data_IF_633791657717
#
_entry.id   IF_633791657717
#
_cell.length_a   1.000
_cell.length_b   1.000
_cell.length_c   1.000
_cell.angle_alpha   90.00
_cell.angle_beta   90.00
_cell.angle_gamma   90.00
#
_symmetry.space_group_name_H-M   'P 1'
#
loop_
_entity.id
_entity.type
_entity.pdbx_description
1 polymer ?
#
# COMPACT_ATOMS: atom_id res chain seq x y z
N UNK A 1 -12.02 -6.48 13.83
CA UNK A 1 -12.17 -7.03 12.92
C UNK A 1 -12.03 -8.35 12.26
N UNK A 2 -12.64 -9.48 12.65
CA UNK A 2 -13.15 -10.70 12.26
C UNK A 2 -12.31 -11.54 11.04
N UNK A 3 -11.38 -10.63 10.68
CA UNK A 3 -10.10 -11.73 9.73
C UNK A 3 -8.89 -12.04 9.99
N UNK A 4 -8.39 -11.02 11.42
CA UNK A 4 -7.49 -11.20 11.77
C UNK A 4 -7.04 -13.07 11.91
N UNK A 5 -5.67 -13.03 11.23
CA UNK A 5 -4.93 -14.22 11.57
C UNK A 5 -4.04 -14.59 12.54
N UNK A 6 -3.13 -15.47 12.86
CA UNK A 6 -2.02 -15.90 14.39
C UNK A 6 -1.07 -14.81 13.57
N UNK A 7 -0.31 -14.59 14.31
CA UNK A 7 1.44 -13.86 13.56
C UNK A 7 2.11 -14.64 12.81
N UNK A 8 2.97 -14.71 11.62
CA UNK A 8 3.89 -15.09 11.08
C UNK A 8 3.19 -16.77 10.53
N UNK A 9 1.81 -16.69 10.78
CA UNK A 9 1.09 -18.00 10.28
C UNK A 9 1.34 -17.96 8.35
N UNK A 10 0.70 -18.84 7.54
CA UNK A 10 1.03 -18.78 5.85
C UNK A 10 0.17 -17.83 6.08
N UNK A 11 -0.65 -17.88 6.72
CA UNK A 11 -1.91 -16.69 5.97
C UNK A 11 -1.29 -15.27 5.97
N UNK A 12 -0.76 -14.72 7.61
CA UNK A 12 -0.26 -13.45 7.07
C UNK A 12 0.87 -13.20 6.37
N UNK A 13 2.31 -14.37 6.35
CA UNK A 13 2.96 -14.60 5.09
C UNK A 13 2.60 -14.16 4.34
N UNK A 14 1.36 -14.70 3.56
CA UNK A 14 0.85 -13.92 1.85
C UNK A 14 0.13 -13.14 2.10
N UNK A 15 -0.33 -12.17 3.22
CA UNK A 15 -0.72 -10.94 2.69
C UNK A 15 0.48 -10.51 3.67
N UNK A 16 1.81 -10.73 4.04
CA UNK A 16 2.66 -9.60 3.47
C UNK A 16 3.30 -9.37 2.62
N UNK A 17 3.18 -10.68 1.65
CA UNK A 17 3.83 -10.92 0.47
C UNK A 17 2.78 -9.98 -0.90
N UNK A 18 1.50 -10.35 -0.53
CA UNK A 18 0.81 -9.25 -0.72
C UNK A 18 1.43 -7.83 -1.33
N UNK A 19 1.78 -7.51 -0.67
CA UNK A 19 2.69 -6.16 -0.55
C UNK A 19 4.27 -5.60 -1.07
N UNK A 20 4.27 -7.02 -1.38
CA UNK A 20 5.85 -6.74 -2.67
C UNK A 20 5.45 -5.96 -3.51
N UNK A 21 4.47 -6.32 -4.33
CA UNK A 21 4.12 -5.51 -5.31
C UNK A 21 2.40 -5.80 -5.60
N UNK A 22 2.29 -5.50 -6.80
CA UNK A 22 0.36 -5.67 -6.85
C UNK A 22 0.73 -7.13 -7.78
N UNK A 23 1.59 -7.37 -8.50
CA UNK A 23 1.44 -8.81 -9.01
C UNK A 23 1.12 -9.98 -8.02
N UNK A 24 1.50 -10.35 -6.85
CA UNK A 24 0.97 -10.77 -5.83
C UNK A 24 -0.09 -10.74 -5.24
N UNK A 25 -0.58 -9.68 -5.05
CA UNK A 25 -1.80 -9.60 -4.90
C UNK A 25 -2.64 -9.46 -5.72
N UNK A 26 -2.97 -9.41 -7.29
CA UNK A 26 -3.43 -9.99 -8.32
C UNK A 26 -3.81 -11.77 -8.14
N UNK A 27 -2.55 -12.21 -7.73
CA UNK A 27 -2.54 -13.64 -8.11
C UNK A 27 -3.38 -14.24 -6.86
N UNK A 28 -3.05 -13.71 -5.50
CA UNK A 28 -3.85 -14.12 -4.56
C UNK A 28 -5.48 -14.09 -4.78
N UNK A 29 -5.76 -13.00 -5.69
CA UNK A 29 -7.32 -12.68 -5.68
C UNK A 29 -8.22 -13.49 -6.99
N UNK A 30 -6.86 -13.97 -7.37
CA UNK A 30 -7.36 -15.38 -9.14
C UNK A 30 -7.82 -16.48 -8.02
N UNK A 31 -6.75 -17.30 -7.48
CA UNK A 31 -6.90 -18.08 -6.98
C UNK A 31 -7.81 -18.68 -5.70
N UNK A 32 -8.37 -19.57 -6.42
CA UNK A 32 -10.01 -19.80 -5.39
C UNK A 32 -9.51 -20.30 -4.00
N UNK A 33 -8.65 -20.81 -3.40
CA UNK A 33 -8.39 -21.29 -1.98
C UNK A 33 -7.83 -20.16 -1.08
N UNK A 34 -7.18 -18.71 -1.75
CA UNK A 34 -6.80 -17.77 -1.16
C UNK A 34 -7.62 -16.92 -1.41
N UNK A 35 -8.53 -16.56 -2.51
CA UNK A 35 -9.15 -15.70 -2.29
C UNK A 35 -10.65 -15.93 -2.02
N UNK A 36 -11.00 -16.97 -1.03
CA UNK A 36 -11.92 -17.00 -0.39
C UNK A 36 -11.65 -16.57 0.97
N UNK A 37 -10.19 -16.38 1.16
CA UNK A 37 -9.64 -15.68 2.90
C UNK A 37 -10.09 -14.34 2.81
N UNK A 38 -11.06 -13.81 4.15
CA UNK A 38 -11.23 -12.29 3.96
C UNK A 38 -9.13 -11.71 4.56
N UNK A 39 -9.09 -12.63 5.31
CA UNK A 39 -7.69 -11.44 5.53
C UNK A 39 -6.74 -11.79 4.20
N UNK A 40 -6.81 -12.51 3.24
CA UNK A 40 -6.15 -12.67 2.18
C UNK A 40 -6.43 -11.65 0.98
N UNK A 41 -7.61 -11.24 0.93
CA UNK A 41 -8.43 -10.53 0.35
C UNK A 41 -8.21 -9.03 0.61
N UNK A 42 -8.44 -8.70 2.12
CA UNK A 42 -8.53 -7.58 2.72
C UNK A 42 -6.92 -7.09 1.97
N UNK A 43 -5.85 -7.72 2.62
CA UNK A 43 -4.29 -7.31 2.26
C UNK A 43 -4.13 -7.13 0.90
N UNK A 44 -4.69 -8.04 -0.46
CA UNK A 44 -4.48 -7.61 -1.84
C UNK A 44 -4.97 -6.74 -2.37
N UNK A 45 -6.33 -6.31 -1.61
CA UNK A 45 -7.07 -5.17 -2.32
C UNK A 45 -6.29 -3.83 -1.64
N UNK A 46 -5.69 -4.09 -0.70
CA UNK A 46 -4.92 -2.85 0.24
C UNK A 46 -3.92 -2.63 -0.52
N UNK A 47 -3.44 -3.66 -1.33
CA UNK A 47 -2.14 -3.81 -1.60
C UNK A 47 -2.16 -2.95 -2.86
N UNK A 48 -3.28 -3.07 -3.77
CA UNK A 48 -4.02 -2.64 -5.01
C UNK A 48 -3.94 -1.23 -5.23
N UNK A 49 -4.64 -0.75 -3.71
CA UNK A 49 -5.33 0.73 -3.47
C UNK A 49 -4.28 1.36 -3.38
N UNK A 50 -3.35 0.47 -2.49
CA UNK A 50 -2.05 1.44 -2.06
C UNK A 50 -1.21 1.72 -3.01
N UNK A 51 -0.93 0.79 -4.21
CA UNK A 51 0.03 0.96 -5.45
C UNK A 51 -0.42 1.87 -6.26
N UNK A 52 -1.79 1.92 -6.84
CA UNK A 52 -2.74 3.11 -7.23
C UNK A 52 -2.63 4.63 -6.61
N UNK A 53 -2.57 4.64 -5.42
CA UNK A 53 -2.75 5.94 -4.93
C UNK A 53 -1.39 6.32 -5.02
N UNK A 54 0.13 5.37 -4.52
CA UNK A 54 1.43 5.30 -4.63
C UNK A 54 2.22 6.26 -6.24
N UNK A 55 1.22 5.80 -6.79
CA UNK A 55 1.41 6.17 -8.43
C UNK A 55 0.72 7.59 -8.74
N UNK A 56 -0.46 7.71 -8.31
CA UNK A 56 -1.05 9.07 -8.46
C UNK A 56 0.26 10.30 -8.01
N UNK A 57 0.07 10.25 -6.31
CA UNK A 57 1.56 10.84 -5.60
C UNK A 57 2.38 11.03 -6.40
N UNK A 58 3.23 9.59 -6.99
CA UNK A 58 4.51 9.83 -7.58
C UNK A 58 4.41 10.84 -8.57
N UNK A 59 3.15 10.89 -9.85
CA UNK A 59 2.96 11.59 -10.48
C UNK A 59 2.69 13.10 -10.04
N UNK A 60 2.02 13.61 -9.15
CA UNK A 60 1.78 14.96 -8.85
C UNK A 60 3.06 15.23 -8.18
N UNK A 61 3.85 14.22 -7.46
CA UNK A 61 5.04 15.22 -6.97
C UNK A 61 5.92 15.46 -8.04
N UNK A 62 5.80 14.42 -9.35
CA UNK A 62 6.60 14.75 -10.41
C UNK A 62 6.67 15.99 -11.12
N UNK A 63 5.07 15.84 -11.41
CA UNK A 63 4.35 17.73 -12.07
C UNK A 63 4.64 18.64 -10.92
N UNK A 64 4.58 18.67 -9.72
CA UNK A 64 4.88 19.65 -8.59
C UNK A 64 6.90 20.21 -8.94
N UNK A 65 7.64 18.87 -8.89
CA UNK A 65 8.96 18.72 -9.24
C UNK A 65 9.13 19.65 -10.41
N UNK A 66 8.47 19.69 -10.94
CA UNK A 66 9.16 20.27 -12.50
C UNK A 66 8.40 21.89 -12.97
N UNK A 67 7.45 21.43 -12.01
CA UNK A 67 6.88 23.22 -11.88
C UNK A 67 7.95 23.90 -10.91
N UNK A 68 8.44 23.76 -9.96
CA UNK A 68 9.23 24.50 -8.71
C UNK A 68 10.75 24.50 -9.89
N UNK A 69 11.45 23.73 -10.05
CA UNK A 69 12.49 23.65 -11.45
C UNK A 69 12.35 24.91 -12.09
N UNK A 70 11.25 25.65 -12.73
CA UNK A 70 10.92 26.44 -13.29
C UNK A 70 11.24 27.84 -12.32
N UNK A 71 11.42 27.94 -10.99
CA UNK A 71 11.85 28.99 -10.13
C UNK A 71 13.39 29.22 -9.77
N UNK A 72 13.76 30.21 -10.50
CA UNK A 72 15.60 30.23 -9.80
C UNK A 72 15.52 30.27 -8.37
N UNK A 73 16.83 29.99 -7.99
CA UNK A 73 17.37 30.07 -6.57
C UNK A 73 16.84 29.02 -5.76
N UNK A 74 16.90 27.99 -5.72
CA UNK A 74 16.20 26.94 -4.58
C UNK A 74 15.21 26.28 -4.98
N UNK A 75 14.30 26.59 -6.03
CA UNK A 75 13.36 25.45 -6.31
C UNK A 75 13.49 24.19 -6.66
N UNK A 76 14.48 24.22 -7.16
CA UNK A 76 15.11 22.57 -7.56
C UNK A 76 15.17 21.73 -6.34
N UNK A 77 16.20 22.54 -5.60
CA UNK A 77 16.57 21.97 -4.34
C UNK A 77 15.34 21.62 -3.41
N UNK A 78 14.13 22.62 -3.23
CA UNK A 78 12.97 22.28 -2.96
C UNK A 78 12.45 21.10 -3.63
N UNK A 79 12.16 21.28 -4.19
CA UNK A 79 11.92 20.00 -5.30
C UNK A 79 12.68 18.40 -4.64
N UNK A 80 13.40 18.23 -4.92
CA UNK A 80 14.53 17.66 -4.49
C UNK A 80 14.05 16.91 -2.88
N UNK A 81 13.62 18.21 -2.10
CA UNK A 81 13.90 17.70 -0.43
C UNK A 81 12.01 17.30 -0.43
N UNK A 82 11.32 18.20 -0.75
CA UNK A 82 10.06 17.51 -1.30
C UNK A 82 9.63 16.08 -1.59
N UNK A 83 10.15 15.74 -2.59
CA UNK A 83 10.24 13.81 -3.73
C UNK A 83 10.94 13.50 -2.24
N UNK A 84 11.89 13.38 -1.59
CA UNK A 84 12.29 12.65 -0.80
C UNK A 84 11.51 12.41 0.50
N UNK A 85 10.80 13.45 1.00
CA UNK A 85 10.04 13.66 1.75
C UNK A 85 8.88 12.72 1.96
N UNK A 86 8.59 12.73 0.66
CA UNK A 86 6.74 11.90 0.18
C UNK A 86 7.12 10.75 -0.03
N UNK A 87 8.69 10.12 -0.55
CA UNK A 87 9.07 9.01 -0.63
C UNK A 87 9.23 8.19 0.27
N UNK A 88 9.52 8.52 1.74
CA UNK A 88 10.26 8.43 2.62
C UNK A 88 8.84 7.85 3.35
N UNK A 89 7.91 8.33 3.37
CA UNK A 89 6.59 8.97 3.97
C UNK A 89 6.22 7.22 3.22
N UNK A 90 5.96 7.11 1.42
CA UNK A 90 5.52 6.07 0.89
C UNK A 90 6.12 4.62 1.83
N UNK A 91 7.47 4.47 2.15
CA UNK A 91 8.35 3.62 1.80
C UNK A 91 7.70 3.34 3.36
N UNK A 92 7.86 4.10 3.96
CA UNK A 92 7.14 3.73 5.63
C UNK A 92 6.66 3.40 5.98
N UNK A 93 5.06 3.76 5.23
CA UNK A 93 3.68 3.46 5.13
C UNK A 93 3.86 1.60 4.44
N UNK A 94 5.18 1.68 3.32
CA UNK A 94 4.78 0.14 2.89
C UNK A 94 5.11 -1.05 3.71
N UNK A 95 6.43 -0.34 4.50
CA UNK A 95 7.26 -1.17 5.60
C UNK A 95 5.87 -1.25 6.53
N UNK A 96 5.44 -1.05 6.83
CA UNK A 96 4.60 -0.78 8.17
C UNK A 96 3.20 -1.70 7.81
N UNK A 97 2.87 -1.64 6.49
CA UNK A 97 1.58 -2.81 5.98
C UNK A 97 2.08 -4.25 5.77
N UNK A 98 3.09 -4.63 5.44
CA UNK A 98 4.08 -5.21 5.63
C UNK A 98 4.34 -6.29 6.55
N UNK A 99 4.79 -5.32 7.93
CA UNK A 99 4.97 -5.91 9.14
C UNK A 99 3.61 -6.19 9.78
N UNK A 100 2.40 -5.18 9.84
CA UNK A 100 1.44 -5.57 9.67
C UNK A 100 0.74 -6.60 9.56
N UNK A 101 0.88 -6.86 8.37
CA UNK A 101 0.55 -8.29 7.51
C UNK A 101 0.91 -9.28 8.28
N UNK A 102 2.45 -9.25 7.89
CA UNK A 102 3.22 -10.66 8.81
C UNK A 102 2.66 -10.67 10.07
N UNK A 103 2.41 -9.92 11.17
CA UNK A 103 1.73 -10.05 12.16
C UNK A 103 0.38 -10.56 12.48
N UNK A 104 -0.12 -10.21 11.22
CA UNK A 104 -1.84 -11.18 11.26
C UNK A 104 -3.05 -10.57 11.60
N UNK A 105 -1.88 -8.97 11.16
CA UNK A 105 -3.18 -7.75 11.61
C UNK A 105 -4.13 -7.29 10.56
N UNK A 106 -5.37 -6.67 10.35
CA UNK A 106 -5.88 -6.07 9.49
C UNK A 106 -5.61 -4.50 9.47
N UNK A 107 -4.76 -4.23 9.52
CA UNK A 107 -4.49 -2.52 9.59
C UNK A 107 -4.96 -1.87 8.55
N UNK A 108 -5.60 -0.78 8.70
CA UNK A 108 -6.98 -0.19 7.83
C UNK A 108 -5.97 1.15 7.12
N UNK A 109 -5.27 1.60 6.09
CA UNK A 109 -4.47 3.01 5.92
C UNK A 109 -6.17 4.07 6.17
N UNK A 110 -5.64 4.85 6.14
CA UNK A 110 -7.21 6.38 6.09
C UNK A 110 -7.18 6.39 4.98
N UNK A 111 -8.86 6.17 4.16
CA UNK A 111 -9.41 6.27 3.35
C UNK A 111 -8.88 5.06 2.42
N UNK A 112 -7.74 4.40 2.28
CA UNK A 112 -7.50 3.29 1.03
C UNK A 112 -7.92 2.30 2.33
N UNK A 113 -7.72 1.76 3.50
CA UNK A 113 -8.04 0.90 4.08
C UNK A 113 -9.91 0.50 4.02
N UNK A 114 -10.50 1.30 4.83
CA UNK A 114 -12.25 1.21 4.05
C UNK A 114 -12.58 1.00 2.70
N UNK A 115 -11.80 1.52 1.83
CA UNK A 115 -11.74 1.38 0.27
C UNK A 115 -11.52 -0.27 0.24
N UNK A 116 -10.32 -0.85 -0.04
CA UNK A 116 -10.21 -2.29 0.79
C UNK A 116 -10.96 -3.04 1.55
N UNK A 117 -11.48 -2.74 2.54
CA UNK A 117 -12.75 -3.67 3.16
C UNK A 117 -13.74 -3.79 2.58
N UNK A 118 -14.20 -2.63 1.91
CA UNK A 118 -15.22 -2.68 1.55
C UNK A 118 -15.46 -3.41 0.14
N UNK A 119 -14.58 -3.24 -1.14
CA UNK A 119 -13.93 -4.39 -2.07
C UNK A 119 -13.99 -5.58 -1.49
N UNK A 120 -13.04 -6.33 -0.75
CA UNK A 120 -13.04 -7.57 0.38
C UNK A 120 -14.04 -7.98 0.93
N UNK A 121 -14.91 -7.43 0.59
CA UNK A 121 -16.39 -7.49 1.52
C UNK A 121 -16.06 -8.00 3.16
N UNK A 122 -14.78 -7.33 3.41
CA UNK A 122 -15.42 -7.34 5.21
C UNK A 122 -15.74 -6.36 6.14
N UNK A 123 -16.01 -5.36 5.45
CA UNK A 123 -16.52 -4.38 6.06
C UNK A 123 -17.75 -4.92 7.50
#
# INVERSE_FOLDING_TARGET
MGAEVAPLSLDAILGAIAYLTFVPAIILLLIPQTKRKKFLRFHAWQSIAFMIASAVIGVLARLLFAGLGLFPFGGYLLGWLLAGVVSLALFFTWVLLVLKAALGEEYELPWIGPLAARFAGVE
#
